data_IF_076174362367
#
_entry.id   IF_076174362367
#
_cell.length_a   1.000
_cell.length_b   1.000
_cell.length_c   1.000
_cell.angle_alpha   90.00
_cell.angle_beta   90.00
_cell.angle_gamma   90.00
#
_symmetry.space_group_name_H-M   'P 1'
#
loop_
_entity.id
_entity.type
_entity.pdbx_description
1 polymer ?
#
# COMPACT_ATOMS: atom_id res chain seq x y z
N UNK A 1 -1.47 0.91 -11.89
CA UNK A 1 -1.65 0.46 -10.95
C UNK A 1 -1.63 1.10 -9.38
N UNK A 2 -2.94 0.52 -8.58
CA UNK A 2 -3.47 0.82 -7.01
C UNK A 2 -2.67 0.36 -6.20
N UNK A 3 -2.86 1.34 -5.00
CA UNK A 3 -2.22 1.08 -3.90
C UNK A 3 -2.71 1.62 -2.96
N UNK A 4 -3.05 0.87 -1.84
CA UNK A 4 -3.55 1.17 -0.35
C UNK A 4 -2.68 2.57 0.37
N UNK A 5 -3.58 3.18 0.92
CA UNK A 5 -2.79 4.34 1.62
C UNK A 5 -2.26 3.71 2.82
N UNK A 6 -2.73 3.28 4.06
CA UNK A 6 -2.66 3.36 5.34
C UNK A 6 -1.29 2.05 5.02
N UNK A 7 -0.30 2.26 5.80
CA UNK A 7 0.94 1.22 5.76
C UNK A 7 1.59 0.85 4.54
N UNK A 8 0.92 1.34 3.28
CA UNK A 8 1.34 1.20 2.01
C UNK A 8 2.64 2.21 1.61
N UNK A 9 1.57 3.61 0.94
CA UNK A 9 2.20 4.87 1.18
C UNK A 9 2.25 5.78 2.02
N UNK A 10 1.70 6.08 3.03
CA UNK A 10 1.91 5.94 4.59
C UNK A 10 2.91 4.87 5.69
N UNK A 11 3.35 5.52 6.36
CA UNK A 11 3.64 4.05 7.66
C UNK A 11 2.85 3.47 8.45
N UNK A 12 1.51 3.86 8.37
CA UNK A 12 0.08 2.97 8.65
C UNK A 12 0.54 3.26 9.98
N UNK A 13 1.49 4.16 11.00
CA UNK A 13 1.30 4.35 11.92
C UNK A 13 0.98 5.73 12.67
N UNK A 14 0.02 6.18 13.04
CA UNK A 14 -0.35 7.69 13.21
C UNK A 14 0.29 7.62 14.68
N UNK A 15 0.31 9.08 14.59
CA UNK A 15 1.25 9.56 15.86
C UNK A 15 0.58 11.05 16.07
N UNK A 16 0.73 11.47 17.80
CA UNK A 16 -0.23 12.62 17.99
C UNK A 16 0.25 13.44 17.55
N UNK A 17 -0.29 14.72 17.18
CA UNK A 17 0.24 16.08 16.89
C UNK A 17 0.00 17.02 17.32
N UNK A 18 -1.17 17.00 17.75
CA UNK A 18 -1.77 18.23 18.92
C UNK A 18 -2.57 17.53 19.49
N UNK A 19 -2.99 18.10 20.69
CA UNK A 19 -3.76 18.16 21.68
C UNK A 19 -4.41 19.51 22.09
N UNK A 20 -5.62 19.38 21.87
CA UNK A 20 -7.12 20.98 21.91
C UNK A 20 -7.56 20.43 23.39
N UNK A 21 -7.49 20.80 24.55
CA UNK A 21 -8.04 21.05 25.67
C UNK A 21 -9.43 21.79 26.09
N UNK A 22 -10.57 21.35 26.60
CA UNK A 22 -11.48 22.35 26.64
C UNK A 22 -11.79 22.11 28.45
N UNK A 23 -11.27 23.56 29.21
CA UNK A 23 -11.68 23.10 30.73
C UNK A 23 -10.57 22.61 31.44
N UNK A 24 -9.58 22.08 30.85
CA UNK A 24 -8.45 20.78 31.70
C UNK A 24 -7.63 21.36 30.56
N UNK A 25 -6.44 20.69 31.43
CA UNK A 25 -4.85 20.73 31.11
C UNK A 25 -5.35 19.42 29.67
N UNK A 26 -3.73 19.83 28.70
CA UNK A 26 -3.25 18.92 27.27
C UNK A 26 -2.68 17.56 28.26
N UNK A 27 -2.12 17.52 29.09
CA UNK A 27 -1.64 16.81 29.50
C UNK A 27 -2.66 15.52 30.03
N UNK A 28 -3.65 16.49 31.41
CA UNK A 28 -4.66 15.46 31.74
C UNK A 28 -5.68 15.07 30.63
N UNK A 29 -6.05 15.63 29.37
CA UNK A 29 -6.71 15.57 28.12
C UNK A 29 -6.11 14.22 27.71
N UNK A 30 -4.96 14.44 27.38
CA UNK A 30 -4.50 12.98 26.75
C UNK A 30 -4.01 11.89 27.65
N UNK A 31 -4.00 12.00 29.09
CA UNK A 31 -3.75 11.01 30.42
C UNK A 31 -4.74 10.42 30.25
N UNK A 32 -6.61 10.78 30.02
CA UNK A 32 -7.78 10.18 30.20
C UNK A 32 -8.14 9.25 28.62
N UNK A 33 -7.38 10.09 27.87
CA UNK A 33 -7.30 9.46 26.55
C UNK A 33 -6.90 8.00 26.48
N UNK A 34 -5.68 8.00 26.84
CA UNK A 34 -4.79 6.91 27.39
C UNK A 34 -5.12 5.54 27.79
N UNK A 35 -5.64 6.17 29.06
CA UNK A 35 -6.37 5.25 30.28
C UNK A 35 -7.45 4.50 29.55
N UNK A 36 -8.30 5.06 28.31
CA UNK A 36 -10.00 4.38 27.73
C UNK A 36 -8.87 3.40 27.07
N UNK A 37 -8.24 3.82 26.21
CA UNK A 37 -7.08 2.97 25.22
C UNK A 37 -6.28 2.11 25.60
N UNK A 38 -6.07 2.21 26.52
CA UNK A 38 -4.87 1.24 27.46
C UNK A 38 -5.53 -0.34 27.28
N UNK A 39 -4.90 -1.15 25.88
CA UNK A 39 -5.37 -2.71 26.07
C UNK A 39 -6.22 -2.68 24.44
N UNK A 40 -6.61 -1.72 23.94
CA UNK A 40 -7.11 -1.71 22.96
C UNK A 40 -6.28 -2.03 21.77
N UNK A 41 -6.07 -2.98 21.33
CA UNK A 41 -5.41 -3.47 19.58
C UNK A 41 -5.88 -2.54 18.59
N UNK A 42 -5.47 -1.19 18.34
CA UNK A 42 -5.93 -0.13 17.62
C UNK A 42 -4.67 0.81 16.64
N UNK A 43 -4.46 0.97 15.95
CA UNK A 43 -2.93 2.00 15.59
C UNK A 43 -3.31 3.16 16.11
N UNK A 44 -4.89 3.69 16.31
CA UNK A 44 -4.70 5.23 17.54
C UNK A 44 -4.63 4.99 18.79
N UNK A 45 -5.09 3.85 19.33
CA UNK A 45 -5.15 3.53 20.17
C UNK A 45 -3.40 3.90 20.79
N UNK A 46 -3.08 2.56 20.25
CA UNK A 46 -1.22 2.50 20.44
C UNK A 46 -0.77 3.92 20.50
N UNK A 47 -0.63 4.74 19.40
CA UNK A 47 -0.34 6.20 19.22
C UNK A 47 -0.89 7.26 20.47
N UNK A 48 -1.54 6.84 20.81
CA UNK A 48 -1.91 7.60 21.84
C UNK A 48 -1.51 7.77 23.57
N UNK A 49 -1.76 5.96 23.96
CA UNK A 49 -0.83 5.29 25.08
C UNK A 49 0.22 5.52 24.83
N UNK A 50 1.50 5.59 23.66
CA UNK A 50 2.63 5.41 23.68
C UNK A 50 2.98 7.27 23.72
N UNK A 51 2.33 7.90 23.02
CA UNK A 51 2.56 9.57 23.78
C UNK A 51 2.22 10.21 24.83
N UNK A 52 1.20 9.41 26.03
CA UNK A 52 1.18 9.34 27.03
C UNK A 52 2.45 8.76 27.61
N UNK A 53 3.03 7.99 27.49
CA UNK A 53 4.29 7.18 28.21
C UNK A 53 5.57 7.69 27.58
N UNK A 54 5.69 8.95 26.58
CA UNK A 54 6.82 9.16 26.23
C UNK A 54 6.72 10.36 26.74
N UNK A 55 5.17 11.38 27.36
CA UNK A 55 5.63 12.42 28.58
C UNK A 55 5.81 12.13 30.01
N UNK A 56 5.49 10.85 30.08
CA UNK A 56 5.69 10.32 31.29
C UNK A 56 4.42 10.70 32.08
N UNK A 57 3.28 10.58 32.08
CA UNK A 57 2.03 10.87 32.38
C UNK A 57 1.65 9.64 32.92
N UNK A 58 0.92 10.36 34.46
CA UNK A 58 0.22 8.55 35.31
C UNK A 58 -1.15 9.03 34.41
N UNK A 59 -1.41 8.01 34.17
CA UNK A 59 -2.65 7.65 33.72
C UNK A 59 -4.08 7.19 35.13
N UNK A 60 -5.08 8.23 34.49
CA UNK A 60 -5.97 7.19 35.82
C UNK A 60 -6.59 6.03 35.73
N UNK A 61 -6.81 5.88 36.97
CA UNK A 61 -7.47 4.46 37.49
C UNK A 61 -9.14 4.60 36.49
N UNK A 62 -9.13 3.16 36.01
CA UNK A 62 -10.41 3.27 35.36
C UNK A 62 -10.93 1.86 35.24
N UNK A 63 -12.59 1.83 35.33
CA UNK A 63 -12.59 0.43 35.11
C UNK A 63 -12.22 -0.41 33.44
N UNK A 64 -12.84 -1.67 33.38
CA UNK A 64 -12.43 -2.27 31.97
C UNK A 64 -12.79 -1.49 30.92
N UNK A 65 -11.97 -1.24 29.82
CA UNK A 65 -12.79 -0.21 28.72
C UNK A 65 -13.26 -0.93 27.92
N UNK A 66 -14.64 -0.47 27.26
CA UNK A 66 -15.81 -1.61 26.37
C UNK A 66 -15.50 -0.45 25.48
N UNK A 67 -14.73 -1.30 24.24
CA UNK A 67 -14.29 -0.62 22.51
C UNK A 67 -15.53 -0.57 21.75
N UNK A 68 -16.31 0.42 21.61
CA UNK A 68 -17.52 0.37 20.72
C UNK A 68 -17.15 0.24 19.34
N UNK A 69 -17.30 -1.27 18.55
CA UNK A 69 -17.27 -1.39 16.81
C UNK A 69 -16.57 -0.15 16.05
N UNK A 70 -15.05 -0.06 16.61
CA UNK A 70 -13.94 0.89 15.83
C UNK A 70 -14.35 2.44 15.93
N UNK A 71 -15.81 2.87 16.83
CA UNK A 71 -15.82 4.29 16.74
C UNK A 71 -15.32 5.17 17.70
N UNK A 72 -14.87 4.29 18.87
CA UNK A 72 -14.50 4.54 20.42
C UNK A 72 -14.75 3.64 21.16
N UNK A 73 -14.64 4.39 22.14
CA UNK A 73 -14.12 3.35 23.52
C UNK A 73 -14.94 4.14 24.63
N UNK A 74 -15.75 3.49 26.03
CA UNK A 74 -15.82 3.77 26.66
C UNK A 74 -15.54 3.22 28.31
N UNK A 75 -15.41 4.23 29.17
CA UNK A 75 -14.97 3.16 30.64
C UNK A 75 -15.95 4.14 31.53
N UNK A 76 -15.85 3.56 33.07
CA UNK A 76 -16.18 4.59 34.16
C UNK A 76 -15.09 5.01 35.02
N UNK A 77 -14.87 6.22 35.35
CA UNK A 77 -13.88 6.77 35.91
C UNK A 77 -14.76 7.59 37.61
N UNK A 78 -14.52 7.35 38.86
CA UNK A 78 -14.90 7.81 39.66
C UNK A 78 -16.46 8.36 39.46
N UNK A 79 -17.63 7.29 38.95
CA UNK A 79 -19.10 7.13 38.82
C UNK A 79 -19.49 7.86 37.66
N UNK A 80 -18.41 8.63 36.71
CA UNK A 80 -18.72 8.90 35.58
C UNK A 80 -18.40 8.19 34.30
N UNK A 81 -19.27 8.43 33.31
CA UNK A 81 -18.45 7.86 31.79
C UNK A 81 -17.21 8.78 31.23
N UNK A 82 -16.49 8.24 31.14
CA UNK A 82 -15.28 8.29 29.99
C UNK A 82 -15.46 8.10 28.92
N UNK A 83 -15.56 8.64 27.88
CA UNK A 83 -15.49 8.75 26.32
C UNK A 83 -14.51 9.16 25.84
N UNK A 84 -13.69 8.51 24.39
CA UNK A 84 -12.96 8.67 23.53
C UNK A 84 -13.92 8.12 22.23
N UNK A 85 -13.73 8.81 20.51
CA UNK A 85 -14.11 8.49 19.37
C UNK A 85 -14.19 9.37 18.97
N UNK A 86 -14.70 9.28 17.82
CA UNK A 86 -15.61 10.19 16.84
C UNK A 86 -16.74 10.87 16.98
N UNK A 87 -16.31 12.13 16.22
CA UNK A 87 -18.04 12.74 15.89
C UNK A 87 -19.24 12.33 16.09
N UNK A 88 -19.28 10.86 14.95
CA UNK A 88 -20.60 10.36 15.13
C UNK A 88 -20.44 9.75 16.32
N UNK A 89 -19.52 9.16 17.00
CA UNK A 89 -19.88 8.64 18.08
C UNK A 89 -20.31 9.01 19.53
N UNK A 90 -19.60 10.41 19.80
CA UNK A 90 -20.26 11.16 20.20
C UNK A 90 -21.80 11.63 20.27
N UNK A 91 -21.91 12.00 18.84
CA UNK A 91 -23.93 12.56 18.46
C UNK A 91 -24.62 11.25 18.36
N UNK A 92 -24.17 10.35 18.70
CA UNK A 92 -25.03 8.98 19.17
C UNK A 92 -24.96 8.97 20.37
N UNK A 93 -23.72 9.12 21.45
CA UNK A 93 -24.17 8.89 22.47
C UNK A 93 -24.89 10.05 23.31
N UNK A 94 -25.32 11.16 22.44
CA UNK A 94 -25.84 12.60 23.00
C UNK A 94 -24.72 13.02 23.92
N UNK A 95 -23.47 13.37 23.86
CA UNK A 95 -22.28 13.97 24.15
C UNK A 95 -22.17 15.24 23.18
N UNK A 96 -22.54 16.87 23.65
CA UNK A 96 -22.44 17.69 22.76
C UNK A 96 -21.29 17.91 23.40
N UNK A 97 -20.64 18.50 21.42
CA UNK A 97 -19.33 18.94 21.29
C UNK A 97 -19.53 20.29 20.76
N UNK A 98 -19.11 21.56 22.07
CA UNK A 98 -19.31 23.07 21.46
C UNK A 98 -19.13 23.18 20.31
N UNK A 99 -19.49 24.39 19.57
CA UNK A 99 -19.48 24.68 18.46
C UNK A 99 -17.92 24.99 17.91
N UNK A 100 -17.44 25.99 18.83
CA UNK A 100 -16.36 26.02 18.55
C UNK A 100 -15.30 24.94 18.75
N UNK A 101 -14.91 23.97 19.29
CA UNK A 101 -14.37 22.70 19.24
C UNK A 101 -14.80 22.08 18.29
N UNK A 102 -15.83 21.44 17.56
CA UNK A 102 -16.35 21.10 17.00
C UNK A 102 -15.83 22.11 15.23
N UNK A 103 -15.70 22.87 15.02
CA UNK A 103 -15.50 23.58 13.78
C UNK A 103 -13.89 23.23 13.79
N UNK A 104 -12.99 23.80 14.62
CA UNK A 104 -11.80 23.66 14.68
C UNK A 104 -11.05 22.11 14.60
N UNK A 105 -11.89 21.21 14.61
CA UNK A 105 -11.70 19.76 14.63
C UNK A 105 -12.01 19.59 13.18
N UNK A 106 -13.25 20.50 12.94
CA UNK A 106 -13.50 19.89 11.29
C UNK A 106 -12.30 20.30 10.66
N UNK A 107 -12.30 21.58 10.41
CA UNK A 107 -10.63 22.16 9.89
C UNK A 107 -9.76 21.54 10.26
N UNK A 108 -9.43 20.90 11.22
CA UNK A 108 -8.27 20.38 10.98
C UNK A 108 -7.97 18.64 10.44
N UNK A 109 -9.63 18.01 10.40
CA UNK A 109 -9.66 16.97 9.75
C UNK A 109 -9.95 17.21 8.08
N UNK A 110 -10.35 18.45 8.24
CA UNK A 110 -9.90 18.93 6.48
C UNK A 110 -8.42 18.83 6.11
N UNK A 111 -7.46 19.17 6.77
CA UNK A 111 -6.12 19.16 6.72
C UNK A 111 -5.56 17.58 6.59
N UNK A 112 -6.45 16.83 6.86
CA UNK A 112 -6.14 15.20 6.77
C UNK A 112 -5.93 15.12 8.20
N UNK A 113 -5.88 15.68 9.10
CA UNK A 113 -5.74 15.11 10.57
C UNK A 113 -6.79 14.15 10.99
N UNK A 114 -6.81 12.90 11.87
CA UNK A 114 -7.64 12.55 12.34
C UNK A 114 -7.62 12.96 13.64
N UNK A 115 -9.21 12.88 14.11
CA UNK A 115 -9.49 13.45 15.31
C UNK A 115 -10.48 13.00 16.16
N UNK A 116 -9.74 12.64 17.34
CA UNK A 116 -10.22 11.98 18.35
C UNK A 116 -10.73 12.58 19.74
N UNK A 117 -12.09 12.76 19.71
CA UNK A 117 -12.78 13.47 20.75
C UNK A 117 -12.56 12.63 22.50
N UNK A 118 -12.63 13.58 23.29
CA UNK A 118 -12.65 12.88 24.78
C UNK A 118 -13.57 13.68 25.67
N UNK A 119 -14.66 12.87 26.11
CA UNK A 119 -15.76 13.54 27.24
C UNK A 119 -15.33 13.06 28.50
N UNK A 120 -15.69 13.71 29.51
CA UNK A 120 -16.40 12.77 30.81
C UNK A 120 -18.00 13.29 30.65
N UNK A 121 -18.58 12.07 31.54
CA UNK A 121 -20.29 12.28 30.82
C UNK A 121 -20.54 12.71 29.67
N UNK A 122 -21.41 13.90 29.75
CA UNK A 122 -21.77 14.52 28.60
C UNK A 122 -21.39 15.89 28.31
N UNK A 123 -20.00 15.88 28.87
CA UNK A 123 -18.98 17.46 28.35
C UNK A 123 -17.74 16.54 27.64
N UNK A 124 -17.89 17.26 26.41
CA UNK A 124 -16.71 17.21 25.42
C UNK A 124 -15.52 18.00 26.24
N UNK A 125 -14.62 17.27 26.77
CA UNK A 125 -13.09 17.94 27.35
C UNK A 125 -11.84 18.52 26.21
N UNK A 126 -12.27 18.50 24.77
CA UNK A 126 -11.10 18.68 23.67
C UNK A 126 -11.33 17.25 22.77
N UNK A 127 -10.03 17.28 22.00
CA UNK A 127 -9.87 16.72 20.99
C UNK A 127 -7.96 16.26 21.53
N UNK A 128 -7.90 15.15 20.68
CA UNK A 128 -6.72 15.06 20.36
C UNK A 128 -6.56 14.69 18.62
N UNK A 129 -5.14 15.24 17.81
CA UNK A 129 -5.18 14.96 16.53
C UNK A 129 -3.93 14.06 16.36
N UNK A 130 -4.31 13.35 15.45
CA UNK A 130 -3.16 12.31 15.14
C UNK A 130 -2.71 12.70 13.46
N UNK A 131 -1.85 11.90 12.57
CA UNK A 131 -1.19 12.12 11.89
C UNK A 131 -0.50 10.89 10.91
N UNK A 132 -0.91 9.95 10.21
CA UNK A 132 -0.51 8.75 9.81
C UNK A 132 0.55 9.52 8.24
N UNK A 133 2.08 9.97 8.87
CA UNK A 133 2.81 10.25 8.34
C UNK A 133 3.12 9.45 6.93
N UNK A 134 3.08 10.41 5.29
CA UNK A 134 3.23 9.98 4.34
C UNK A 134 5.09 9.49 4.46
N UNK A 135 5.09 8.29 3.82
CA UNK A 135 6.74 7.82 3.59
C UNK A 135 7.35 8.68 2.56
N UNK A 136 8.83 9.14 3.31
CA UNK A 136 9.55 10.60 2.04
C UNK A 136 9.96 9.96 0.91
N UNK A 137 9.93 8.69 0.43
CA UNK A 137 10.49 7.88 -0.71
C UNK A 137 8.69 8.05 -2.01
N UNK A 138 7.73 8.27 -1.30
CA UNK A 138 6.67 7.71 -1.83
C UNK A 138 6.80 8.86 -3.11
N UNK A 139 6.85 10.16 -3.12
CA UNK A 139 6.72 11.48 -4.58
C UNK A 139 7.69 10.88 -5.56
N UNK A 140 8.90 10.73 -4.58
CA UNK A 140 9.91 10.29 -5.85
C UNK A 140 9.64 8.31 -6.77
N UNK A 141 9.07 7.46 -5.50
CA UNK A 141 8.75 6.26 -6.13
C UNK A 141 7.40 6.28 -7.32
N UNK A 142 6.75 7.43 -6.71
CA UNK A 142 5.07 7.65 -7.83
C UNK A 142 5.58 8.58 -9.10
N UNK A 143 6.45 9.31 -9.00
CA UNK A 143 7.26 9.61 -10.11
C UNK A 143 8.06 9.25 -10.97
N UNK A 144 8.97 8.05 -10.36
CA UNK A 144 9.48 6.97 -11.24
C UNK A 144 8.38 5.75 -11.74
N UNK A 145 7.28 5.83 -11.29
CA UNK A 145 6.19 4.39 -11.84
C UNK A 145 6.01 5.54 -12.70
N UNK A 146 5.79 7.00 -13.03
CA UNK A 146 4.60 7.46 -14.11
C UNK A 146 5.59 7.64 -15.32
N UNK A 147 6.81 7.76 -14.94
CA UNK A 147 7.86 7.51 -15.84
C UNK A 147 7.53 6.54 -16.93
N UNK A 148 7.49 5.68 -16.13
CA UNK A 148 7.76 3.68 -16.79
C UNK A 148 5.75 3.81 -17.59
N UNK A 149 5.63 4.75 -17.71
CA UNK A 149 3.86 4.52 -17.98
C UNK A 149 2.86 4.22 -17.43
N UNK A 150 3.10 3.72 -16.00
CA UNK A 150 2.45 3.44 -14.87
C UNK A 150 1.40 4.12 -14.45
N UNK A 151 -0.05 4.59 -14.41
CA UNK A 151 -0.79 5.76 -14.00
C UNK A 151 -0.77 4.70 -12.56
N UNK A 152 -0.78 5.50 -11.28
CA UNK A 152 -1.05 5.30 -9.90
C UNK A 152 -2.23 5.68 -9.18
N UNK A 153 -3.20 4.91 -8.59
CA UNK A 153 -4.16 4.98 -7.96
C UNK A 153 -3.94 4.86 -6.91
N UNK A 154 -4.56 6.27 -5.50
CA UNK A 154 -4.34 5.55 -4.29
C UNK A 154 -5.79 4.96 -4.15
N UNK A 155 -5.82 4.14 -2.79
CA UNK A 155 -7.33 3.49 -2.38
C UNK A 155 -7.05 3.94 -0.94
N UNK A 156 -7.92 4.84 -0.50
CA UNK A 156 -8.46 4.56 0.88
C UNK A 156 -9.40 4.13 1.61
N UNK A 157 -9.40 3.66 2.78
CA UNK A 157 -11.18 3.57 3.79
C UNK A 157 -11.17 5.04 4.56
N UNK A 158 -10.41 5.82 4.36
CA UNK A 158 -10.76 7.18 5.28
C UNK A 158 -11.40 8.05 4.36
N UNK A 159 -11.81 9.15 5.15
CA UNK A 159 -12.82 10.04 4.38
C UNK A 159 -11.78 10.96 3.01
N UNK A 160 -12.92 11.62 2.60
CA UNK A 160 -12.43 12.36 1.53
C UNK A 160 -11.20 13.36 1.76
N UNK A 161 -11.40 14.02 2.22
CA UNK A 161 -10.93 15.31 3.05
C UNK A 161 -9.20 14.94 3.36
N UNK A 162 -8.75 14.06 4.63
CA UNK A 162 -8.01 13.14 4.87
C UNK A 162 -7.15 12.53 3.77
N UNK A 163 -7.54 11.77 3.35
CA UNK A 163 -7.62 10.77 1.59
C UNK A 163 -6.68 11.98 0.64
N UNK A 164 -7.40 12.99 0.53
CA UNK A 164 -7.12 14.16 -1.24
C UNK A 164 -6.01 14.85 -0.30
N UNK A 165 -5.47 15.30 0.90
CA UNK A 165 -4.14 15.68 0.94
C UNK A 165 -2.62 14.34 1.33
N UNK A 166 -3.31 13.38 1.19
CA UNK A 166 -2.13 12.19 0.38
C UNK A 166 -2.20 12.10 -0.54
N UNK A 167 -2.93 12.45 -1.59
CA UNK A 167 -3.32 12.62 -2.98
C UNK A 167 -2.29 14.02 -3.29
N UNK A 168 -2.24 14.93 -3.20
CA UNK A 168 -1.56 16.49 -3.49
C UNK A 168 0.19 16.09 -2.97
N UNK A 169 0.29 15.75 -1.53
CA UNK A 169 1.68 15.02 -1.10
C UNK A 169 2.53 14.02 -1.96
N UNK A 170 1.73 13.30 -2.33
CA UNK A 170 2.58 11.81 -3.05
C UNK A 170 2.60 11.71 -4.35
N UNK A 171 2.12 12.85 -5.38
CA UNK A 171 1.98 13.61 -7.00
C UNK A 171 1.05 12.28 -7.71
N UNK A 172 0.30 11.58 -6.62
CA UNK A 172 -0.25 10.12 -7.32
C UNK A 172 -1.47 10.57 -8.37
N UNK A 173 -1.65 9.86 -9.57
CA UNK A 173 -2.51 10.21 -10.59
C UNK A 173 -4.24 10.33 -10.08
N UNK A 174 -4.74 9.34 -9.35
CA UNK A 174 -6.33 9.50 -8.93
C UNK A 174 -6.21 9.00 -7.63
N UNK A 175 -7.21 9.33 -7.12
CA UNK A 175 -7.91 8.96 -5.71
C UNK A 175 -8.98 8.23 -5.87
N UNK A 176 -9.21 6.91 -4.91
CA UNK A 176 -10.30 7.01 -4.47
C UNK A 176 -10.92 6.64 -2.94
N UNK A 177 -11.15 7.27 -1.98
CA UNK A 177 -11.75 7.23 -0.71
C UNK A 177 -12.96 6.52 -0.39
N UNK A 178 -12.78 6.59 1.16
CA UNK A 178 -14.27 6.47 1.51
C UNK A 178 -14.38 4.46 1.07
N UNK A 179 -13.49 4.34 0.42
CA UNK A 179 -13.89 2.72 0.21
C UNK A 179 -13.69 1.43 1.40
N UNK A 180 -14.62 0.44 1.19
CA UNK A 180 -14.78 -0.85 2.07
C UNK A 180 -13.82 -1.91 1.32
N UNK A 181 -13.01 -2.95 1.84
CA UNK A 181 -12.10 -3.64 0.64
C UNK A 181 -12.98 -4.38 -0.07
N UNK A 182 -14.65 -4.71 0.22
CA UNK A 182 -15.55 -5.16 -1.09
C UNK A 182 -15.25 -4.25 -1.95
N UNK A 183 -15.23 -3.12 -2.08
CA UNK A 183 -15.35 -2.09 -3.08
C UNK A 183 -14.01 -1.59 -3.75
N UNK A 184 -13.12 -1.99 -3.06
CA UNK A 184 -11.64 -1.51 -3.67
C UNK A 184 -11.22 -3.20 -4.68
N UNK A 185 -12.21 -4.10 -4.44
CA UNK A 185 -12.48 -5.05 -4.93
C UNK A 185 -13.07 -5.07 -6.33
N UNK A 186 -14.22 -4.50 -5.82
CA UNK A 186 -15.41 -3.97 -7.18
C UNK A 186 -14.62 -3.10 -8.25
N UNK A 187 -13.82 -2.00 -8.08
CA UNK A 187 -12.95 -1.07 -8.42
C UNK A 187 -11.94 -1.37 -9.33
N UNK A 188 -11.53 -2.60 -8.74
CA UNK A 188 -10.53 -3.19 -9.68
C UNK A 188 -11.32 -4.12 -10.63
N UNK A 189 -12.05 -4.62 -10.70
CA UNK A 189 -12.51 -5.64 -11.91
C UNK A 189 -13.52 -4.41 -13.02
N UNK A 190 -14.03 -3.63 -12.34
CA UNK A 190 -14.49 -2.42 -13.20
C UNK A 190 -12.73 -1.64 -14.40
N UNK A 191 -12.05 -1.69 -13.60
CA UNK A 191 -10.97 -1.20 -14.61
C UNK A 191 -10.17 -1.86 -15.25
N UNK A 192 -10.50 -3.78 -14.92
CA UNK A 192 -10.02 -4.80 -16.24
C UNK A 192 -11.14 -5.04 -16.76
N UNK A 193 -12.38 -4.75 -16.99
CA UNK A 193 -13.69 -4.90 -17.49
C UNK A 193 -13.21 -3.49 -18.66
N UNK A 194 -12.66 -2.32 -18.58
CA UNK A 194 -12.20 -1.42 -19.55
C UNK A 194 -10.74 -1.89 -20.48
N UNK A 195 -10.16 -3.19 -20.40
CA UNK A 195 -9.17 -3.44 -20.52
C UNK A 195 -7.59 -2.90 -20.06
N UNK A 196 -7.88 -2.29 -19.20
CA UNK A 196 -6.46 -2.11 -18.29
C UNK A 196 -6.09 -3.46 -17.78
N UNK A 197 -4.74 -3.32 -17.40
CA UNK A 197 -3.94 -4.19 -16.36
C UNK A 197 -3.94 -3.83 -15.40
N UNK A 198 -4.40 -4.35 -14.28
CA UNK A 198 -4.20 -3.90 -12.76
C UNK A 198 -3.47 -4.13 -11.81
N UNK A 199 -2.23 -3.73 -12.02
CA UNK A 199 -1.61 -3.75 -10.68
C UNK A 199 -1.51 -3.59 -9.09
N UNK A 200 -1.98 -4.64 -7.81
CA UNK A 200 -2.34 -4.02 -6.59
C UNK A 200 -0.88 -4.33 -5.91
N UNK A 201 -0.75 -3.00 -4.70
CA UNK A 201 0.79 -3.43 -4.34
C UNK A 201 0.05 -3.04 -2.71
N UNK A 202 -0.11 -3.63 -1.80
CA UNK A 202 -0.20 -3.59 -0.38
C UNK A 202 0.50 -3.99 0.86
N UNK A 203 -0.05 -4.13 2.50
CA UNK A 203 0.58 -4.47 3.08
C UNK A 203 -0.20 -4.78 4.18
N UNK A 204 -1.24 -4.40 4.14
CA UNK A 204 -2.07 -5.27 5.28
C UNK A 204 -3.79 -5.81 4.74
N UNK A 205 -4.23 -6.60 5.39
CA UNK A 205 -5.55 -7.21 5.09
C UNK A 205 -6.77 -6.71 4.90
N UNK A 206 -6.74 -5.32 5.20
CA UNK A 206 -7.50 -4.30 4.79
C UNK A 206 -7.54 -3.78 2.79
N UNK A 207 -6.49 -4.55 2.52
CA UNK A 207 -6.43 -4.23 1.34
C UNK A 207 -6.19 -5.72 -0.10
N UNK A 208 -7.28 -7.20 0.74
CA UNK A 208 -6.83 -8.46 0.58
C UNK A 208 -7.46 -8.65 -0.80
N UNK A 209 -8.84 -7.74 -0.67
CA UNK A 209 -9.76 -7.71 -1.36
C UNK A 209 -9.66 -7.09 -2.96
N UNK A 210 -8.50 -6.44 -3.08
CA UNK A 210 -7.95 -5.90 -4.20
C UNK A 210 -6.67 -6.21 -4.73
N UNK A 211 -6.16 -7.12 -3.73
CA UNK A 211 -4.93 -7.71 -3.87
C UNK A 211 -5.59 -9.24 -4.90
N UNK A 212 -6.51 -9.81 -4.51
CA UNK A 212 -7.32 -10.82 -4.88
C UNK A 212 -7.83 -10.88 -6.18
N UNK A 213 -8.39 -9.63 -6.75
CA UNK A 213 -8.91 -8.94 -7.60
C UNK A 213 -8.09 -8.34 -9.01
N UNK A 214 -6.88 -8.07 -8.31
CA UNK A 214 -5.84 -7.33 -9.65
C UNK A 214 -5.20 -8.46 -10.72
N UNK A 215 -4.57 -8.51 -11.55
CA UNK A 215 -3.98 -9.22 -12.81
C UNK A 215 -2.36 -9.34 -12.33
N UNK A 216 -1.49 -8.72 -11.23
CA UNK A 216 -0.72 -8.84 -10.49
C UNK A 216 -0.90 -8.12 -8.97
N UNK A 217 -0.15 -8.66 -8.29
CA UNK A 217 -0.32 -8.37 -6.53
C UNK A 217 0.92 -8.35 -6.24
N UNK A 218 1.26 -7.47 -5.57
CA UNK A 218 2.79 -7.07 -5.04
C UNK A 218 2.66 -6.89 -2.91
N UNK A 219 3.46 -7.77 -2.86
CA UNK A 219 3.38 -7.88 -1.13
C UNK A 219 4.99 -6.82 -1.15
N UNK A 220 4.89 -5.78 -0.04
CA UNK A 220 6.20 -5.03 0.25
C UNK A 220 6.61 -5.50 1.55
N UNK A 221 8.10 -5.44 1.95
CA UNK A 221 8.52 -5.96 2.86
C UNK A 221 8.13 -5.25 4.41
N UNK A 222 7.96 -6.34 4.87
CA UNK A 222 6.81 -6.36 6.89
C UNK A 222 5.22 -5.99 5.99
N UNK A 223 4.86 -6.57 4.91
CA UNK A 223 3.72 -7.37 4.62
C UNK A 223 2.89 -8.39 5.77
N UNK A 224 1.71 -7.84 6.34
CA UNK A 224 1.16 -9.41 6.99
C UNK A 224 1.23 -10.71 6.06
N UNK A 225 1.22 -11.59 7.25
CA UNK A 225 1.38 -12.99 6.47
C UNK A 225 0.56 -13.47 5.57
N UNK A 226 -0.78 -13.14 5.75
CA UNK A 226 -2.12 -13.17 4.67
C UNK A 226 -1.61 -12.47 3.39
N UNK A 227 -1.42 -11.45 3.43
CA UNK A 227 -0.93 -10.64 2.25
C UNK A 227 0.13 -11.06 1.30
N UNK A 228 1.65 -11.58 2.24
CA UNK A 228 2.44 -12.46 1.63
C UNK A 228 2.05 -13.89 1.15
N UNK A 229 1.48 -14.55 1.79
CA UNK A 229 0.99 -15.76 1.03
C UNK A 229 0.17 -15.80 0.24
N UNK A 230 -0.70 -14.39 -0.10
CA UNK A 230 -1.37 -14.22 -1.58
C UNK A 230 -0.66 -13.53 -2.95
N UNK A 231 -0.01 -12.56 -2.50
CA UNK A 231 0.52 -11.92 -3.49
C UNK A 231 1.69 -13.03 -4.22
N UNK A 232 1.41 -12.23 -6.16
CA UNK A 232 2.26 -13.53 -6.85
C UNK A 232 3.49 -12.81 -6.88
N UNK A 233 4.01 -11.63 -6.36
CA UNK A 233 5.66 -10.90 -6.40
C UNK A 233 5.61 -10.34 -4.79
N UNK A 234 6.68 -10.83 -4.24
CA UNK A 234 6.72 -10.47 -3.02
C UNK A 234 8.17 -9.50 -2.84
N UNK A 235 8.38 -8.34 -2.73
CA UNK A 235 9.17 -7.05 -3.02
C UNK A 235 10.11 -7.11 -1.15
N UNK A 236 11.17 -7.45 -1.14
CA UNK A 236 12.08 -7.15 -0.54
C UNK A 236 12.19 -5.59 0.14
N UNK A 237 12.14 -4.67 -0.13
CA UNK A 237 11.76 -3.34 -0.21
C UNK A 237 10.82 -2.18 0.33
N UNK A 238 10.85 -1.73 1.13
CA UNK A 238 9.71 -0.82 1.32
C UNK A 238 9.28 0.29 0.65
N UNK A 239 9.75 0.09 -0.64
CA UNK A 239 9.64 1.54 -1.71
C UNK A 239 8.78 0.88 -2.69
N UNK A 240 7.50 1.31 -3.61
CA UNK A 240 6.71 1.01 -3.98
C UNK A 240 7.40 1.38 -5.85
N UNK A 241 8.53 2.32 -5.83
CA UNK A 241 9.51 2.35 -7.40
C UNK A 241 10.26 1.43 -7.22
N UNK A 242 10.13 0.13 -6.71
CA UNK A 242 11.11 -0.78 -7.10
C UNK A 242 9.92 -1.93 -8.06
N UNK A 243 8.83 -1.48 -8.13
CA UNK A 243 8.36 -2.39 -8.89
C UNK A 243 7.98 -2.00 -10.33
N UNK A 244 8.34 -0.97 -10.45
CA UNK A 244 8.78 -0.11 -11.51
C UNK A 244 10.40 -0.52 -12.19
N UNK A 245 11.36 -0.65 -11.57
CA UNK A 245 12.61 -1.41 -12.03
C UNK A 245 12.26 -2.95 -12.12
N UNK A 246 11.17 -3.54 -11.75
CA UNK A 246 10.86 -5.16 -11.55
C UNK A 246 10.19 -5.48 -13.04
N UNK A 247 9.17 -3.89 -13.75
CA UNK A 247 8.61 -4.10 -14.94
C UNK A 247 9.64 -4.00 -15.82
N UNK A 248 10.83 -3.13 -15.67
CA UNK A 248 11.55 -2.52 -16.85
C UNK A 248 12.97 -3.73 -16.95
N UNK A 249 12.83 -4.65 -15.89
CA UNK A 249 13.73 -6.40 -16.15
C UNK A 249 12.50 -6.84 -16.68
N UNK A 250 11.48 -7.53 -16.36
CA UNK A 250 10.52 -8.20 -17.05
C UNK A 250 10.51 -7.80 -18.53
N UNK A 251 10.63 -6.16 -18.82
CA UNK A 251 10.48 -5.91 -20.33
C UNK A 251 11.73 -6.02 -21.29
N UNK A 252 12.50 -5.22 -20.50
CA UNK A 252 14.08 -6.82 -20.96
C UNK A 252 14.24 -7.96 -21.23
N UNK A 253 13.62 -8.78 -20.35
CA UNK A 253 13.88 -10.13 -20.33
C UNK A 253 12.97 -10.65 -21.89
N UNK A 254 11.60 -10.14 -21.97
CA UNK A 254 11.10 -10.40 -22.68
C UNK A 254 11.39 -9.52 -23.92
N UNK A 255 12.29 -8.97 -24.19
CA UNK A 255 13.05 -8.62 -25.56
C UNK A 255 13.50 -9.23 -26.20
N UNK A 256 14.89 -9.77 -25.05
CA UNK A 256 16.12 -10.23 -24.75
C UNK A 256 14.98 -11.78 -25.25
N UNK A 257 14.41 -12.68 -25.10
CA UNK A 257 13.96 -13.84 -25.05
C UNK A 257 13.31 -13.63 -26.64
N UNK A 258 12.64 -12.95 -27.35
CA UNK A 258 11.77 -12.40 -28.47
C UNK A 258 12.52 -12.87 -29.30
N UNK A 259 14.12 -11.67 -29.21
CA UNK A 259 15.38 -12.28 -29.96
C UNK A 259 16.07 -13.18 -30.10
N UNK A 260 15.88 -14.08 -29.00
CA UNK A 260 16.58 -15.40 -28.59
C UNK A 260 15.84 -16.45 -29.70
N UNK A 261 14.46 -16.34 -29.77
CA UNK A 261 13.70 -17.22 -30.67
C UNK A 261 13.69 -16.43 -31.94
N UNK A 262 13.90 -15.71 -32.61
CA UNK A 262 14.02 -15.08 -34.04
C UNK A 262 15.34 -15.50 -34.73
N UNK A 263 16.57 -15.18 -33.61
CA UNK A 263 17.91 -16.17 -33.61
C UNK A 263 17.78 -17.64 -33.91
N UNK A 264 16.86 -18.01 -32.91
CA UNK A 264 16.63 -19.72 -33.43
C UNK A 264 16.39 -20.27 -34.51
N UNK A 265 14.95 -19.48 -35.10
CA UNK A 265 14.37 -19.86 -36.22
C UNK A 265 14.92 -19.17 -37.37
N UNK A 266 16.24 -17.87 -37.33
CA UNK A 266 16.69 -17.93 -38.75
C UNK A 266 18.18 -19.10 -38.62
N UNK A 267 18.35 -19.67 -37.34
CA UNK A 267 19.71 -20.87 -37.88
C UNK A 267 18.88 -21.82 -38.53
N UNK A 268 17.50 -22.28 -37.76
CA UNK A 268 16.94 -23.35 -38.55
C UNK A 268 16.68 -23.27 -39.71
N UNK A 269 16.17 -21.96 -40.16
CA UNK A 269 15.82 -21.99 -41.60
C UNK A 269 17.42 -21.57 -42.55
N UNK A 270 18.22 -21.27 -42.28
CA UNK A 270 20.00 -21.79 -42.62
C UNK A 270 19.71 -22.89 -43.11
N UNK A 271 20.06 -23.90 -41.64
CA UNK A 271 20.28 -25.63 -41.82
C UNK A 271 19.53 -26.08 -42.32
N UNK A 272 17.90 -25.61 -42.62
CA UNK A 272 16.85 -26.16 -43.85
C UNK A 272 17.65 -26.02 -45.31
N UNK A 273 18.08 -24.96 -45.25
CA UNK A 273 18.17 -23.99 -46.75
C UNK A 273 19.51 -24.86 -47.34
N UNK A 274 20.75 -25.23 -45.95
CA UNK A 274 22.03 -25.99 -46.39
C UNK A 274 21.72 -27.47 -47.03
N UNK A 275 20.79 -28.14 -46.03
CA UNK A 275 20.35 -29.51 -46.16
C UNK A 275 19.51 -29.45 -47.66
N UNK A 276 18.77 -28.46 -48.26
CA UNK A 276 18.15 -28.64 -49.75
C UNK A 276 19.32 -28.30 -50.57
N UNK A 277 20.08 -27.97 -50.21
CA UNK A 277 21.65 -27.37 -51.41
C UNK A 277 22.41 -28.82 -51.19
N UNK A 278 22.59 -29.13 -50.18
CA UNK A 278 23.63 -30.49 -50.35
C UNK A 278 22.61 -31.49 -50.98
N UNK A 279 21.21 -31.70 -50.87
CA UNK A 279 20.68 -32.54 -51.31
C UNK A 279 21.11 -32.29 -53.11
N UNK A 280 20.77 -31.34 -53.72
CA UNK A 280 21.08 -31.28 -55.13
C UNK A 280 22.06 -31.17 -55.60
N UNK A 281 23.70 -31.06 -54.59
CA UNK A 281 25.04 -31.67 -55.13
C UNK A 281 24.90 -33.14 -55.07
N UNK A 282 24.79 -34.11 -56.08
CA UNK A 282 25.16 -35.10 -56.46
C UNK A 282 26.54 -35.94 -56.43
N UNK A 283 27.56 -35.02 -55.97
CA UNK A 283 29.34 -34.75 -56.10
C UNK A 283 29.98 -35.15 -54.46
N UNK A 284 28.98 -34.67 -53.42
CA UNK A 284 29.87 -34.59 -52.42
C UNK A 284 28.83 -35.25 -50.85
N UNK A 285 28.57 -36.48 -50.53
CA UNK A 285 27.93 -37.65 -49.76
C UNK A 285 28.23 -36.90 -48.26
N UNK A 286 30.15 -36.59 -48.16
CA UNK A 286 30.81 -36.97 -46.96
C UNK A 286 30.95 -35.72 -45.80
N UNK A 287 30.70 -34.09 -46.88
CA UNK A 287 30.59 -32.95 -45.59
C UNK A 287 29.19 -32.41 -45.47
N UNK A 288 28.41 -33.18 -45.92
CA UNK A 288 27.35 -32.76 -45.30
C UNK A 288 26.62 -32.87 -43.91
N UNK A 289 27.22 -33.75 -43.48
CA UNK A 289 26.57 -33.59 -41.77
C UNK A 289 27.93 -33.07 -41.21
N UNK A 290 29.04 -32.81 -41.55
CA UNK A 290 29.99 -31.93 -40.88
C UNK A 290 29.71 -30.23 -41.03
N UNK A 291 28.67 -30.01 -42.13
CA UNK A 291 27.61 -28.44 -42.21
C UNK A 291 27.36 -28.14 -41.31
N UNK A 292 26.10 -28.84 -41.04
CA UNK A 292 24.94 -29.49 -39.96
C UNK A 292 25.08 -29.85 -38.72
N UNK A 293 26.38 -29.93 -38.47
CA UNK A 293 27.28 -29.97 -36.75
C UNK A 293 27.26 -28.64 -36.70
N UNK A 294 28.19 -27.85 -37.72
CA UNK A 294 29.19 -26.69 -37.42
C UNK A 294 27.97 -25.81 -37.42
N UNK A 295 26.72 -25.54 -37.77
CA UNK A 295 25.61 -25.11 -38.10
C UNK A 295 24.57 -25.01 -36.56
N UNK A 296 24.90 -26.01 -36.27
CA UNK A 296 23.96 -26.42 -34.94
C UNK A 296 24.28 -26.19 -33.96
N UNK A 297 25.86 -26.05 -33.67
CA UNK A 297 27.28 -25.46 -32.63
C UNK A 297 26.79 -24.42 -32.66
N UNK A 298 26.72 -23.46 -33.57
CA UNK A 298 27.02 -22.13 -34.04
C UNK A 298 25.30 -21.67 -33.50
N UNK A 299 24.34 -22.17 -33.70
CA UNK A 299 23.17 -21.88 -33.11
C UNK A 299 22.66 -21.96 -31.82
N UNK A 300 23.38 -23.28 -30.88
CA UNK A 300 23.66 -23.70 -29.56
C UNK A 300 24.56 -22.76 -28.46
N UNK A 301 25.64 -21.99 -29.48
CA UNK A 301 26.64 -21.03 -29.15
C UNK A 301 25.71 -20.01 -28.86
N UNK A 302 24.90 -19.25 -30.09
CA UNK A 302 24.33 -18.15 -29.43
C UNK A 302 23.26 -17.94 -28.90
N UNK A 303 22.67 -19.22 -28.55
CA UNK A 303 21.26 -19.66 -27.86
C UNK A 303 21.60 -19.50 -26.31
N UNK A 304 23.28 -19.86 -26.14
CA UNK A 304 23.83 -19.85 -24.79
C UNK A 304 24.56 -18.48 -24.03
N UNK A 305 25.37 -18.11 -25.45
CA UNK A 305 25.02 -16.76 -25.27
C UNK A 305 24.18 -15.95 -24.76
N UNK A 306 23.07 -15.91 -25.37
CA UNK A 306 21.71 -14.83 -25.18
C UNK A 306 21.02 -15.22 -23.91
N UNK A 307 21.44 -16.48 -22.73
CA UNK A 307 20.69 -16.54 -21.34
C UNK A 307 21.82 -16.28 -20.57
N UNK A 308 23.29 -15.54 -20.75
CA UNK A 308 24.34 -15.35 -19.77
C UNK A 308 23.63 -14.00 -19.03
N UNK A 309 23.79 -14.31 -17.57
CA UNK A 309 23.33 -12.80 -16.77
C UNK A 309 23.83 -11.89 -17.33
N UNK A 310 22.68 -10.69 -17.43
CA UNK A 310 23.32 -9.21 -17.28
C UNK A 310 23.34 -9.07 -15.59
N UNK A 311 25.11 -9.35 -15.39
CA UNK A 311 25.56 -8.92 -13.62
C UNK A 311 25.04 -7.32 -14.12
N UNK A 312 24.18 -6.97 -13.40
CA UNK A 312 23.71 -5.34 -12.63
C UNK A 312 24.94 -5.10 -11.59
#
# INVERSE_FOLDING_TARGET
MVVNLSGTISYGVPQVTDIYPNGISSARLLALAAAIETGIHHPIAEAIVEEAHVRGLELPEISTSNPVNGRGAEALMNRQTLSVGSADFFQEQGIDIPAEIYTKADQLAYKGQIIVFVAIGKFCRGFITLQDKLKRSIPGDISFLQETGIKVTIMSGSNRSTAKSYLKASGADVLRSQLSNLEKAKEMLLKQATGQVVAAAGRTSKFEGALRSCDISFALEYAQQSVKEMADVLIHTNSIGTIATAKNIAIMVKKRQRTSWIIALLVNVLLLLSLLFLCNLDSMPNYGGLVLIGLSLVGFVVLLANQIPLRY
#
